data_IF_215170048197
#
_entry.id   IF_215170048197
#
_cell.length_a   1.000
_cell.length_b   1.000
_cell.length_c   1.000
_cell.angle_alpha   90.00
_cell.angle_beta   90.00
_cell.angle_gamma   90.00
#
_symmetry.space_group_name_H-M   'P 1'
#
loop_
_entity.id
_entity.type
_entity.pdbx_description
1 polymer ?
#
# COMPACT_ATOMS: atom_id res chain seq x y z
N UNK A 1 14.20 -17.71 6.28
CA UNK A 1 14.47 -18.20 7.96
C UNK A 1 15.34 -18.18 8.41
N UNK A 2 16.28 -18.60 7.61
CA UNK A 2 17.93 -18.52 7.91
C UNK A 2 18.56 -17.78 8.57
N UNK A 3 17.89 -16.81 7.54
CA UNK A 3 18.58 -15.21 7.62
C UNK A 3 18.30 -14.26 8.48
N UNK A 4 16.81 -14.57 9.21
CA UNK A 4 16.12 -14.07 10.02
C UNK A 4 16.66 -14.56 11.71
N UNK A 5 16.91 -15.97 11.25
CA UNK A 5 17.20 -16.14 12.90
C UNK A 5 18.77 -15.81 13.28
N UNK A 6 19.51 -15.65 11.64
CA UNK A 6 20.97 -15.06 12.14
C UNK A 6 21.36 -13.57 12.53
N UNK A 7 20.46 -12.80 11.60
CA UNK A 7 20.00 -11.06 11.42
C UNK A 7 19.21 -10.45 12.33
N UNK A 8 18.53 -10.98 12.45
CA UNK A 8 16.89 -10.67 13.56
C UNK A 8 15.98 -9.82 12.14
N UNK A 9 14.86 -9.94 12.63
CA UNK A 9 13.43 -9.57 11.41
C UNK A 9 13.77 -7.90 10.96
N UNK A 10 14.45 -7.42 11.97
CA UNK A 10 14.59 -5.84 11.66
C UNK A 10 15.45 -5.81 10.41
N UNK A 11 17.06 -6.43 10.34
CA UNK A 11 17.36 -6.44 9.29
C UNK A 11 16.96 -7.06 7.66
N UNK A 12 16.22 -8.46 7.85
CA UNK A 12 15.24 -8.91 6.90
C UNK A 12 14.73 -8.09 6.33
N UNK A 13 13.73 -7.41 7.30
CA UNK A 13 12.58 -6.27 7.02
C UNK A 13 13.12 -5.20 5.81
N UNK A 14 14.35 -4.67 6.81
CA UNK A 14 15.16 -3.29 6.02
C UNK A 14 15.59 -3.83 4.73
N UNK A 15 15.95 -4.84 4.52
CA UNK A 15 16.83 -5.79 3.21
C UNK A 15 15.57 -5.79 2.28
N UNK A 16 14.60 -6.57 2.72
CA UNK A 16 13.11 -6.67 1.93
C UNK A 16 13.01 -4.93 1.09
N UNK A 17 12.88 -4.13 2.34
CA UNK A 17 12.50 -2.61 1.85
C UNK A 17 13.17 -2.10 0.53
N UNK A 18 14.39 -2.18 1.03
CA UNK A 18 15.55 -1.89 -0.57
C UNK A 18 15.39 -2.55 -1.76
N UNK A 19 15.41 -3.92 -1.52
CA UNK A 19 15.01 -4.31 -2.61
C UNK A 19 14.02 -4.37 -3.15
N UNK A 20 12.95 -4.22 -2.31
CA UNK A 20 11.41 -3.86 -3.34
C UNK A 20 11.31 -2.06 -4.10
N UNK A 21 12.65 -0.95 -3.32
CA UNK A 21 12.60 0.22 -3.39
C UNK A 21 11.27 0.79 -3.08
N UNK A 22 10.73 0.61 -2.32
CA UNK A 22 9.55 1.11 -1.28
C UNK A 22 9.67 2.20 -0.65
N UNK A 23 9.22 3.54 -1.19
CA UNK A 23 9.33 5.26 -0.59
C UNK A 23 10.20 5.61 -1.98
N UNK A 24 10.70 5.10 -2.61
CA UNK A 24 11.38 5.67 -3.54
C UNK A 24 11.33 6.33 -5.25
N UNK A 25 11.56 7.04 -5.70
CA UNK A 25 10.96 7.42 -7.20
C UNK A 25 10.66 6.15 -8.49
N UNK A 26 11.44 5.16 -7.75
CA UNK A 26 11.62 3.86 -8.90
C UNK A 26 11.27 2.67 -8.19
N UNK A 27 9.77 2.79 -7.18
CA UNK A 27 9.19 1.73 -6.45
C UNK A 27 8.45 0.92 -7.33
N UNK A 28 8.68 -0.73 -7.83
CA UNK A 28 8.79 -1.87 -8.32
C UNK A 28 7.51 -2.05 -8.73
N UNK A 29 6.67 -1.97 -7.07
CA UNK A 29 5.23 -2.16 -7.08
C UNK A 29 4.33 -1.07 -8.17
N UNK A 30 4.70 -0.27 -7.88
CA UNK A 30 4.29 0.93 -8.64
C UNK A 30 4.43 0.85 -10.01
N UNK A 31 5.71 0.71 -10.10
CA UNK A 31 5.80 0.29 -11.78
C UNK A 31 5.60 -0.59 -12.87
N UNK A 32 5.41 -1.70 -11.84
CA UNK A 32 4.52 -3.02 -11.70
C UNK A 32 2.79 -2.98 -12.24
N UNK A 33 2.51 -2.08 -11.59
CA UNK A 33 0.84 -1.80 -11.91
C UNK A 33 0.71 -0.95 -12.66
N UNK A 34 1.74 -0.08 -12.83
CA UNK A 34 1.93 1.49 -14.49
C UNK A 34 1.95 0.51 -15.84
N UNK A 35 2.62 -0.86 -15.51
CA UNK A 35 3.03 -2.07 -16.78
C UNK A 35 1.61 -2.52 -17.32
N UNK A 36 1.07 -2.70 -15.83
CA UNK A 36 -0.28 -4.04 -16.82
C UNK A 36 -1.41 -3.15 -16.43
N UNK A 37 -1.39 -1.50 -16.77
CA UNK A 37 -2.61 -1.04 -16.57
C UNK A 37 -3.12 -0.83 -17.94
N UNK A 38 -4.04 -0.76 -18.63
CA UNK A 38 -4.93 0.35 -19.64
C UNK A 38 -5.53 1.07 -18.87
N UNK A 39 -6.36 2.15 -19.90
CA UNK A 39 -7.27 3.31 -19.47
C UNK A 39 -8.26 3.18 -19.14
N UNK A 40 -8.72 2.14 -19.27
CA UNK A 40 -9.92 1.64 -18.91
C UNK A 40 -10.49 0.46 -17.80
N UNK A 41 -9.02 0.12 -17.53
CA UNK A 41 -9.08 -1.13 -16.31
C UNK A 41 -9.77 -0.05 -14.66
N UNK A 42 -9.87 -1.77 -14.02
CA UNK A 42 -9.92 -1.06 -12.52
C UNK A 42 -8.86 -1.85 -11.68
N UNK A 43 -8.60 -0.88 -11.03
CA UNK A 43 -7.18 -1.56 -10.26
C UNK A 43 -8.00 -2.18 -8.78
N UNK A 44 -7.78 -3.69 -8.40
CA UNK A 44 -8.28 -3.61 -7.05
C UNK A 44 -6.63 -3.74 -6.18
N UNK A 45 -6.71 -3.17 -5.15
CA UNK A 45 -5.50 -3.79 -4.18
C UNK A 45 -6.16 -4.56 -3.05
N UNK A 46 -5.94 -5.54 -2.72
CA UNK A 46 -6.33 -7.06 -1.95
C UNK A 46 -5.06 -6.96 -1.13
N UNK A 47 -4.95 -7.98 0.15
CA UNK A 47 -4.22 -8.15 0.59
C UNK A 47 -3.20 -7.15 1.49
N UNK A 48 -3.78 -6.02 1.88
CA UNK A 48 -2.43 -4.70 2.24
C UNK A 48 -2.12 -5.96 3.68
N UNK A 49 -3.08 -6.06 4.72
CA UNK A 49 -3.06 -6.24 6.04
C UNK A 49 -1.86 -7.56 6.18
N UNK A 50 -1.99 -8.34 5.00
CA UNK A 50 -0.78 -9.37 4.87
C UNK A 50 0.59 -9.08 4.62
N UNK A 51 0.53 -8.12 3.93
CA UNK A 51 1.78 -7.50 3.09
C UNK A 51 2.52 -5.97 4.36
N UNK A 52 1.77 -5.87 5.71
CA UNK A 52 2.00 -5.12 6.42
C UNK A 52 3.14 -6.20 7.25
N UNK A 53 4.48 -5.53 8.30
CA UNK A 53 4.72 -3.75 7.88
C UNK A 53 5.35 -3.51 6.59
N UNK A 54 5.77 -4.78 5.63
CA UNK A 54 6.79 -4.48 4.65
C UNK A 54 6.43 -3.49 3.27
N UNK A 55 5.29 -3.17 3.49
CA UNK A 55 4.51 -2.85 2.65
C UNK A 55 3.68 -1.54 3.02
N UNK A 56 3.26 -0.70 2.96
CA UNK A 56 3.11 0.86 3.84
C UNK A 56 1.76 1.15 2.58
N UNK A 57 0.43 1.00 2.82
CA UNK A 57 -0.78 1.02 2.06
C UNK A 57 -0.95 2.67 1.46
N UNK A 58 -0.53 3.46 2.13
CA UNK A 58 -0.34 5.05 1.75
C UNK A 58 0.96 5.18 1.31
N UNK A 59 1.70 4.53 0.82
CA UNK A 59 2.71 4.40 -0.02
C UNK A 59 2.38 4.41 -1.28
N UNK A 60 1.99 3.42 -1.65
CA UNK A 60 1.08 2.69 -2.73
C UNK A 60 -0.27 3.47 -3.46
N UNK A 61 -0.83 4.03 -2.53
CA UNK A 61 -1.91 5.38 -2.67
C UNK A 61 -0.97 6.50 -3.37
N UNK A 62 -0.44 7.28 -2.50
CA UNK A 62 0.11 8.55 -2.85
C UNK A 62 1.36 8.09 -4.36
N UNK A 63 1.80 7.08 -4.69
CA UNK A 63 2.48 6.93 -5.81
C UNK A 63 1.91 6.57 -6.99
N UNK A 64 0.25 5.98 -6.71
CA UNK A 64 -0.42 5.78 -7.78
C UNK A 64 -1.10 6.77 -8.06
N UNK A 65 -1.84 7.71 -7.71
CA UNK A 65 -2.19 9.06 -7.49
C UNK A 65 -1.81 9.71 -8.11
N UNK A 66 -0.54 9.83 -8.50
CA UNK A 66 0.52 10.62 -9.05
C UNK A 66 0.68 10.13 -10.68
N UNK A 67 0.21 8.99 -10.74
CA UNK A 67 0.55 8.17 -12.30
C UNK A 67 -0.72 7.83 -13.02
N UNK A 68 -1.60 7.39 -12.35
CA UNK A 68 -2.90 6.67 -12.44
C UNK A 68 -3.67 7.61 -12.35
N UNK A 69 -3.80 9.00 -12.74
CA UNK A 69 -5.29 9.69 -12.92
C UNK A 69 -6.60 9.58 -13.45
N UNK A 70 -6.34 8.46 -14.15
CA UNK A 70 -7.77 7.98 -15.48
C UNK A 70 -7.74 6.68 -14.64
N UNK A 71 -7.38 5.87 -14.07
CA UNK A 71 -7.86 4.30 -13.98
C UNK A 71 -8.29 4.74 -12.37
N UNK A 72 -9.73 4.29 -12.13
CA UNK A 72 -10.44 3.63 -10.60
C UNK A 72 -9.58 2.46 -9.88
N UNK A 73 -9.25 3.07 -8.65
CA UNK A 73 -8.63 2.19 -7.75
C UNK A 73 -9.33 2.01 -6.36
N UNK A 74 -9.53 0.72 -5.97
CA UNK A 74 -10.51 0.26 -5.31
C UNK A 74 -8.99 -0.31 -4.05
N UNK A 75 -9.42 0.02 -2.63
CA UNK A 75 -8.16 -0.58 -2.24
C UNK A 75 -9.03 -1.05 -1.13
N UNK A 76 -8.91 -2.45 -0.50
CA UNK A 76 -9.47 -3.41 0.33
C UNK A 76 -8.92 -3.40 1.86
N UNK A 77 -9.16 -2.09 2.54
CA UNK A 77 -8.16 -1.99 3.81
C UNK A 77 -8.88 -2.75 5.39
N UNK A 78 -7.79 -3.76 5.64
CA UNK A 78 -8.17 -4.35 6.53
C UNK A 78 -8.31 -3.52 8.16
N UNK A 79 -9.28 -2.26 8.42
CA UNK A 79 -9.53 -1.41 9.15
C UNK A 79 -10.37 -0.17 8.99
N UNK A 80 -10.43 0.54 9.42
CA UNK A 80 -11.22 1.86 9.57
C UNK A 80 -10.45 2.54 8.74
N UNK A 81 -11.48 3.52 7.39
CA UNK A 81 -10.96 4.58 7.37
C UNK A 81 -12.08 5.92 8.23
N UNK A 82 -11.10 7.11 8.60
CA UNK A 82 -12.10 7.97 9.29
C UNK A 82 -12.44 8.93 8.33
N UNK A 83 -12.03 9.08 7.07
CA UNK A 83 -12.07 10.26 6.21
C UNK A 83 -11.15 11.45 5.54
N UNK A 84 -9.82 11.00 6.74
CA UNK A 84 -8.92 11.62 6.87
C UNK A 84 -8.03 10.32 6.46
N UNK A 85 -7.70 9.26 7.77
CA UNK A 85 -6.66 8.50 7.86
C UNK A 85 -7.19 7.04 7.64
N UNK A 86 -6.28 6.01 7.54
CA UNK A 86 -6.33 4.83 7.51
C UNK A 86 -5.49 4.19 8.81
N UNK A 87 -6.81 3.21 9.34
CA UNK A 87 -6.25 2.62 10.69
C UNK A 87 -5.72 1.33 10.48
N UNK A 88 -4.87 0.86 10.38
CA UNK A 88 -4.75 -0.48 10.26
C UNK A 88 -5.08 -1.29 11.12
N UNK A 89 -5.89 -2.41 11.34
CA UNK A 89 -6.34 -3.30 11.90
C UNK A 89 -7.40 -2.58 13.32
N UNK A 90 -7.53 -1.03 13.21
CA UNK A 90 -8.13 -0.69 13.93
C UNK A 90 -7.06 -0.29 15.34
N UNK A 91 -5.98 -0.82 15.27
CA UNK A 91 -5.29 -0.34 16.44
C UNK A 91 -3.90 0.68 15.18
N UNK A 92 -3.66 0.73 14.08
CA UNK A 92 -2.37 1.38 13.69
C UNK A 92 -2.55 2.35 12.79
N UNK A 93 -2.31 3.52 13.65
CA UNK A 93 -2.44 4.35 12.78
C UNK A 93 -1.61 5.40 11.63
N UNK A 94 -2.16 5.28 10.55
CA UNK A 94 -1.26 6.14 9.21
C UNK A 94 -1.31 7.71 9.33
N UNK A 95 -0.23 8.20 9.60
CA UNK A 95 -0.44 9.98 10.14
C UNK A 95 -0.49 10.67 8.53
N UNK A 96 -1.01 9.99 7.55
CA UNK A 96 -0.88 10.72 6.29
C UNK A 96 -2.13 10.93 5.92
N UNK A 97 -2.96 12.14 5.45
CA UNK A 97 -3.92 12.29 4.69
C UNK A 97 -4.41 11.62 3.15
N UNK A 98 -5.56 11.05 3.09
CA UNK A 98 -6.04 10.16 1.86
C UNK A 98 -7.50 11.74 1.34
N UNK A 99 -7.17 11.85 -0.06
CA UNK A 99 -8.30 11.73 -0.66
C UNK A 99 -9.21 10.37 -0.86
N UNK A 100 -9.89 9.51 -0.29
CA UNK A 100 -10.87 8.98 -0.48
C UNK A 100 -12.08 9.18 0.34
N UNK A 101 -12.66 7.78 -0.82
CA UNK A 101 -14.24 7.64 -0.10
C UNK A 101 -14.52 6.36 0.29
N UNK A 102 -15.77 6.11 1.08
CA UNK A 102 -16.28 4.41 1.28
C UNK A 102 -16.83 4.02 0.32
N UNK A 103 -16.72 2.91 -0.04
CA UNK A 103 -17.42 2.36 -1.39
C UNK A 103 -18.51 1.62 -1.24
N UNK A 104 -18.77 1.55 0.11
CA UNK A 104 -19.91 1.14 0.85
C UNK A 104 -20.27 1.72 2.27
N UNK A 105 -21.59 2.95 2.45
CA UNK A 105 -21.40 3.53 3.15
C UNK A 105 -22.18 2.26 4.94
N UNK A 106 -21.65 2.28 6.13
CA UNK A 106 -21.99 1.70 7.24
C UNK A 106 -23.20 2.26 7.45
N UNK A 107 -24.43 1.94 7.42
CA UNK A 107 -25.87 2.15 7.68
C UNK A 107 -26.13 1.70 9.25
#
# INVERSE_FOLDING_TARGET
>A
IEMEAAKGSEYVFNATKKALRLTTKNDLIVQYICEHIDKDDIVFLTGIGKAWPIIRSHTILNSLHAVVDEVPLVLFFPGTYDGLQLILLDEIKDDNYYRAFKLIERY
#
